data_IF_978337898317
#
_entry.id   IF_978337898317
#
_cell.length_a   1.000
_cell.length_b   1.000
_cell.length_c   1.000
_cell.angle_alpha   90.00
_cell.angle_beta   90.00
_cell.angle_gamma   90.00
#
_symmetry.space_group_name_H-M   'P 1'
#
loop_
_entity.id
_entity.type
_entity.pdbx_description
1 polymer ?
#
# COMPACT_ATOMS: atom_id res chain seq x y z
N UNK A 1 9.30 -0.66 21.55
CA UNK A 1 8.88 -0.92 19.99
C UNK A 1 7.00 0.59 19.79
N UNK A 2 6.73 1.20 18.66
CA UNK A 2 5.41 2.39 18.54
C UNK A 2 4.88 0.78 18.13
N UNK A 3 3.88 0.34 19.02
CA UNK A 3 2.59 -0.31 18.29
C UNK A 3 1.67 -0.16 17.78
N UNK A 4 1.42 1.32 17.41
CA UNK A 4 0.88 1.84 15.90
C UNK A 4 1.63 1.95 14.69
N UNK A 5 2.53 1.63 14.61
CA UNK A 5 3.37 1.11 13.34
C UNK A 5 2.64 0.25 13.01
N UNK A 6 3.16 -0.97 13.63
CA UNK A 6 2.69 -2.22 13.18
C UNK A 6 1.05 -2.59 13.01
N UNK A 7 0.58 -1.79 13.83
CA UNK A 7 -1.17 -1.57 13.28
C UNK A 7 -1.66 -0.84 12.23
N UNK A 8 -0.35 -0.19 11.22
CA UNK A 8 -0.90 0.42 10.56
C UNK A 8 -0.09 -0.48 9.30
N UNK A 9 0.34 -1.24 9.48
CA UNK A 9 0.73 -2.40 8.39
C UNK A 9 0.19 -3.72 8.36
N UNK A 10 -0.55 -4.14 9.52
CA UNK A 10 -1.37 -5.10 9.09
C UNK A 10 -3.04 -4.80 8.62
N UNK A 11 -3.43 -3.15 8.82
CA UNK A 11 -4.60 -2.95 8.06
C UNK A 11 -4.52 -2.45 6.46
N UNK A 12 -2.61 -2.31 5.97
CA UNK A 12 -3.03 -2.41 4.87
C UNK A 12 -3.12 -3.92 4.10
N UNK A 13 -1.98 -4.99 4.59
CA UNK A 13 -2.26 -5.77 4.48
C UNK A 13 -3.81 -6.82 4.51
N UNK A 14 -5.00 -6.37 5.10
CA UNK A 14 -6.27 -6.89 5.22
C UNK A 14 -6.89 -5.96 4.17
N UNK A 15 -6.54 -4.78 4.02
CA UNK A 15 -6.68 -3.96 2.79
C UNK A 15 -6.63 -4.93 1.26
N UNK A 16 -5.60 -4.87 1.39
CA UNK A 16 -4.67 -5.99 0.44
C UNK A 16 -5.14 -7.36 -0.27
N UNK A 17 -5.46 -7.72 0.79
CA UNK A 17 -6.06 -8.69 0.99
C UNK A 17 -7.16 -9.35 0.68
N UNK A 18 -8.24 -8.41 0.82
CA UNK A 18 -9.61 -7.87 0.38
C UNK A 18 -10.02 -7.89 -0.98
N UNK A 19 -9.04 -6.43 -1.34
CA UNK A 19 -8.61 -6.47 -3.04
C UNK A 19 -8.13 -7.10 -3.43
N UNK A 20 -7.25 -8.68 -3.56
CA UNK A 20 -7.21 -9.78 -4.22
C UNK A 20 -8.41 -10.52 -3.86
N UNK A 21 -9.15 -10.82 -2.97
CA UNK A 21 -10.57 -11.59 -2.73
C UNK A 21 -11.33 -11.08 -3.67
N UNK A 22 -11.55 -9.50 -4.25
CA UNK A 22 -12.48 -8.72 -4.94
C UNK A 22 -12.20 -9.27 -6.38
N UNK A 23 -10.60 -9.26 -6.82
CA UNK A 23 -10.14 -9.53 -8.04
C UNK A 23 -10.66 -10.88 -8.95
N UNK A 24 -10.33 -11.95 -7.84
CA UNK A 24 -10.24 -13.48 -8.18
C UNK A 24 -11.61 -13.75 -8.18
N UNK A 25 -13.11 -12.86 -7.33
CA UNK A 25 -14.41 -13.08 -7.78
C UNK A 25 -14.68 -12.52 -9.07
N UNK A 26 -14.34 -11.51 -9.34
CA UNK A 26 -14.39 -10.68 -10.79
C UNK A 26 -13.78 -12.16 -11.82
N UNK A 27 -12.53 -12.44 -11.41
CA UNK A 27 -12.26 -13.86 -12.62
C UNK A 27 -13.00 -14.56 -12.62
N UNK A 28 -13.83 -15.34 -11.76
CA UNK A 28 -14.80 -16.38 -11.30
C UNK A 28 -16.30 -15.68 -12.59
N UNK A 29 -16.18 -14.70 -12.55
CA UNK A 29 -17.33 -14.13 -13.45
C UNK A 29 -16.93 -13.56 -14.97
N UNK A 30 -15.62 -14.02 -15.35
CA UNK A 30 -15.01 -13.43 -16.32
C UNK A 30 -15.83 -14.14 -17.56
N UNK A 31 -16.19 -15.22 -18.11
CA UNK A 31 -17.49 -15.60 -18.67
C UNK A 31 -18.69 -14.10 -19.29
N UNK A 32 -19.15 -14.00 -17.85
CA UNK A 32 -19.98 -12.93 -18.50
C UNK A 32 -19.98 -11.70 -18.48
N UNK A 33 -19.22 -11.09 -18.21
CA UNK A 33 -18.74 -9.85 -18.33
C UNK A 33 -17.07 -9.70 -18.75
N UNK A 34 -17.16 -9.97 -19.91
CA UNK A 34 -15.31 -10.17 -20.26
C UNK A 34 -14.70 -8.96 -20.18
N UNK A 35 -15.29 -7.71 -20.59
CA UNK A 35 -14.75 -6.34 -21.11
C UNK A 35 -14.35 -5.82 -19.31
N UNK A 36 -15.00 -5.99 -19.05
CA UNK A 36 -15.36 -5.49 -17.28
C UNK A 36 -14.45 -5.98 -16.48
N UNK A 37 -14.08 -7.09 -16.30
CA UNK A 37 -13.12 -7.93 -15.92
C UNK A 37 -11.46 -7.89 -16.48
N UNK A 38 -11.57 -7.27 -17.74
CA UNK A 38 -10.25 -6.82 -18.35
C UNK A 38 -9.49 -5.67 -17.98
N UNK A 39 -10.60 -4.57 -17.82
CA UNK A 39 -10.86 -3.27 -17.29
C UNK A 39 -10.27 -3.37 -15.45
N UNK A 40 -11.06 -4.25 -15.15
CA UNK A 40 -10.89 -4.36 -13.46
C UNK A 40 -9.43 -5.40 -13.53
N UNK A 41 -8.82 -5.92 -14.24
CA UNK A 41 -7.25 -5.86 -14.26
C UNK A 41 -6.73 -5.47 -14.21
N UNK A 42 -6.54 -4.47 -15.47
CA UNK A 42 -5.36 -3.61 -15.78
C UNK A 42 -5.45 -2.52 -14.48
N UNK A 43 -6.66 -2.04 -14.16
CA UNK A 43 -6.48 -1.42 -12.85
C UNK A 43 -6.02 -1.84 -11.68
N UNK A 44 -6.29 -3.03 -11.13
CA UNK A 44 -5.68 -3.74 -10.15
C UNK A 44 -4.07 -3.78 -10.27
N UNK A 45 -3.82 -4.39 -11.63
CA UNK A 45 -1.98 -4.31 -12.02
C UNK A 45 -1.48 -3.12 -12.11
N UNK A 46 -2.04 -2.25 -12.34
CA UNK A 46 -1.85 -0.51 -11.95
C UNK A 46 -1.70 -0.13 -10.84
N UNK A 47 -3.22 -0.45 -9.59
CA UNK A 47 -2.73 -0.61 -7.74
C UNK A 47 -2.15 -0.97 -7.67
N UNK A 48 -1.55 -2.45 -7.65
CA UNK A 48 -0.23 -3.44 -7.15
C UNK A 48 1.31 -2.62 -7.20
N UNK A 49 0.88 -1.81 -8.08
CA UNK A 49 2.37 -1.22 -8.52
C UNK A 49 2.57 0.11 -7.85
N UNK A 50 1.64 0.95 -8.03
CA UNK A 50 1.01 1.80 -6.69
C UNK A 50 1.42 1.60 -5.39
N UNK A 51 1.18 0.42 -4.97
CA UNK A 51 1.34 0.13 -3.59
C UNK A 51 2.55 0.02 -2.93
N UNK A 52 3.35 -0.94 -4.07
CA UNK A 52 4.88 -1.36 -4.17
C UNK A 52 5.85 0.09 -3.76
N UNK A 53 5.68 0.77 -5.08
CA UNK A 53 5.90 2.13 -5.27
C UNK A 53 5.92 2.69 -3.85
N UNK A 54 4.95 3.28 -3.08
CA UNK A 54 4.49 3.67 -1.94
C UNK A 54 5.25 2.72 -0.45
N UNK A 55 5.22 1.61 -0.57
CA UNK A 55 6.12 0.72 0.05
C UNK A 55 7.81 0.79 0.53
N UNK A 56 7.93 0.80 -0.96
CA UNK A 56 9.71 1.44 -1.10
C UNK A 56 9.70 2.54 -0.62
N UNK A 57 8.78 3.57 -1.01
CA UNK A 57 9.08 5.15 -1.17
C UNK A 57 9.28 5.29 0.39
N UNK A 58 8.18 5.17 1.09
CA UNK A 58 7.97 5.02 2.66
C UNK A 58 9.41 4.48 3.31
N UNK A 59 9.79 3.28 2.78
CA UNK A 59 11.41 2.44 2.98
C UNK A 59 12.53 3.32 2.72
N UNK A 60 12.28 3.83 1.93
CA UNK A 60 13.14 4.90 1.66
C UNK A 60 13.52 6.19 2.44
N UNK A 61 12.38 6.49 2.78
CA UNK A 61 12.71 7.44 3.78
C UNK A 61 12.84 7.37 5.18
N UNK A 62 12.45 6.56 5.56
CA UNK A 62 12.70 5.79 6.64
C UNK A 62 14.64 5.34 7.14
N UNK A 63 14.59 4.82 6.12
CA UNK A 63 16.01 4.31 5.84
C UNK A 63 17.61 5.62 5.77
N UNK A 64 16.67 6.68 5.40
CA UNK A 64 16.95 8.10 4.75
C UNK A 64 17.27 8.91 6.41
N UNK A 65 18.10 9.33 7.11
CA UNK A 65 17.96 9.60 8.35
C UNK A 65 17.81 11.67 8.31
N UNK A 66 18.58 12.25 6.99
CA UNK A 66 18.28 13.19 6.19
C UNK A 66 17.82 13.90 5.45
N UNK A 67 16.54 12.70 5.52
CA UNK A 67 15.18 13.21 4.86
C UNK A 67 14.82 14.40 5.51
N UNK A 68 13.95 15.35 5.05
CA UNK A 68 12.94 16.19 5.37
C UNK A 68 11.61 16.00 5.96
N UNK A 69 11.40 14.63 5.69
CA UNK A 69 10.21 13.94 6.56
C UNK A 69 10.68 12.69 7.31
N UNK A 70 11.64 12.65 7.47
CA UNK A 70 12.52 11.54 8.40
C UNK A 70 11.53 11.70 9.75
N UNK A 71 11.11 10.75 10.50
CA UNK A 71 9.98 10.74 11.56
C UNK A 71 11.11 11.31 12.87
N UNK A 72 12.46 11.17 12.98
CA UNK A 72 13.38 11.24 13.70
C UNK A 72 13.53 12.71 14.14
N UNK A 73 13.46 13.32 13.09
CA UNK A 73 13.97 14.99 13.17
C UNK A 73 12.76 15.23 13.44
N UNK A 74 11.59 15.67 13.39
CA UNK A 74 10.45 15.81 14.15
C UNK A 74 10.55 16.28 15.47
N UNK A 75 11.04 15.35 16.46
CA UNK A 75 10.85 15.34 17.61
C UNK A 75 12.11 16.19 18.38
N UNK A 76 13.63 16.53 17.08
CA UNK A 76 14.54 16.96 18.14
C UNK A 76 14.35 18.96 17.62
N UNK A 77 13.54 19.28 16.37
CA UNK A 77 12.32 20.38 16.88
C UNK A 77 12.18 21.11 17.74
N UNK A 78 11.16 20.39 18.48
CA UNK A 78 10.01 20.63 19.98
C UNK A 78 10.91 20.84 20.82
N UNK A 79 12.25 20.05 21.20
CA UNK A 79 12.86 19.92 22.47
C UNK A 79 13.78 21.24 22.11
N UNK A 80 14.33 22.24 21.54
CA UNK A 80 14.50 23.34 21.76
C UNK A 80 14.23 24.78 21.85
#
# INVERSE_FOLDING_TARGET
MNNRSLKRWTFLDTINAALLIVVLLFMLDFENNRAVSFILLAVFAFWITTVILRNIFISKIQKDPNHPMHPGQSKERKEK
#
